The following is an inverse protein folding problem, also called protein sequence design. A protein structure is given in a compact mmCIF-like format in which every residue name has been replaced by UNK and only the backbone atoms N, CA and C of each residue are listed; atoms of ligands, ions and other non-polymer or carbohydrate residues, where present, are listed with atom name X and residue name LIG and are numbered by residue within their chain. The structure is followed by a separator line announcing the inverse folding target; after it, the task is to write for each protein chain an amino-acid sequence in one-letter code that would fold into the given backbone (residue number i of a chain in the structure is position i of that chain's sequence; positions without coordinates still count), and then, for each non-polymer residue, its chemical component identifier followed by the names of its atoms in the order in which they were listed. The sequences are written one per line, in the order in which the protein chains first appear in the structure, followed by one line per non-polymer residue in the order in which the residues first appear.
data_IF_289974790356
#
_entry.id   IF_289974790356
#
_cell.length_a   1.000
_cell.length_b   1.000
_cell.length_c   1.000
_cell.angle_alpha   90.00
_cell.angle_beta   90.00
_cell.angle_gamma   90.00
#
_symmetry.space_group_name_H-M   'P 1'
#
loop_
_entity.id
_entity.type
_entity.pdbx_description
1 polymer ?
#
# COMPACT_ATOMS: atom_id res chain seq x y z
N UNK A 1 -5.86 13.65 50.65
CA UNK A 1 -5.73 13.63 49.87
C UNK A 1 -4.94 12.83 48.95
N UNK A 2 -4.79 11.71 48.65
CA UNK A 2 -3.42 11.74 47.40
C UNK A 2 -4.16 10.94 46.32
N UNK A 3 -4.34 11.75 45.08
CA UNK A 3 -4.25 11.86 43.83
C UNK A 3 -3.10 10.84 43.12
N UNK A 4 -3.86 9.37 43.21
CA UNK A 4 -3.31 8.43 42.39
C UNK A 4 -3.23 8.51 40.78
N UNK A 5 -2.35 9.46 40.23
CA UNK A 5 -2.73 9.62 39.08
C UNK A 5 -2.47 8.47 38.02
N UNK A 6 -3.82 8.31 37.15
CA UNK A 6 -4.08 6.60 36.47
C UNK A 6 -3.62 7.52 35.24
N UNK A 7 -2.88 6.59 34.60
CA UNK A 7 -2.40 7.16 33.62
C UNK A 7 -3.53 7.75 32.11
N UNK A 8 -3.03 8.44 31.41
CA UNK A 8 -4.33 8.89 30.53
C UNK A 8 -4.36 7.65 29.17
N UNK A 9 -5.02 7.38 28.29
CA UNK A 9 -5.46 7.02 27.32
C UNK A 9 -4.34 6.30 26.09
N UNK A 10 -3.82 7.10 26.25
CA UNK A 10 -2.71 7.22 25.15
C UNK A 10 -1.47 6.71 25.97
N UNK A 11 -1.45 6.93 27.30
CA UNK A 11 -0.12 6.19 28.19
C UNK A 11 -0.42 4.34 27.98
N UNK A 12 -1.87 3.81 28.50
CA UNK A 12 -2.09 2.98 28.80
C UNK A 12 -2.45 1.77 27.51
N UNK A 13 -2.80 2.06 26.23
CA UNK A 13 -3.09 1.80 25.24
C UNK A 13 -2.54 2.30 23.68
N UNK A 14 -1.22 2.61 23.98
CA UNK A 14 -0.44 2.66 23.00
C UNK A 14 0.39 1.42 22.53
N UNK A 15 -0.34 0.57 21.71
CA UNK A 15 0.36 -0.49 21.40
C UNK A 15 1.73 0.16 20.30
N UNK A 16 3.16 0.03 21.23
CA UNK A 16 4.54 0.68 20.53
C UNK A 16 4.54 -0.70 19.66
N UNK A 17 4.25 0.18 18.19
CA UNK A 17 4.99 -0.64 17.29
C UNK A 17 6.26 0.23 17.27
N UNK A 18 7.07 -1.51 16.95
CA UNK A 18 8.50 -1.46 16.63
C UNK A 18 8.54 -0.58 15.67
N UNK A 19 9.70 0.52 15.62
CA UNK A 19 9.83 1.24 15.02
C UNK A 19 9.86 1.23 13.59
N UNK A 20 9.62 1.26 12.37
CA UNK A 20 9.91 0.44 10.77
C UNK A 20 11.04 1.19 10.74
N UNK A 21 11.95 0.34 10.29
CA UNK A 21 13.70 0.95 10.25
C UNK A 21 13.51 1.81 8.57
N UNK A 22 13.47 2.88 8.35
CA UNK A 22 13.48 3.71 7.23
C UNK A 22 14.24 3.31 6.40
N UNK A 23 14.33 3.23 5.18
CA UNK A 23 15.07 1.91 4.36
C UNK A 23 16.01 2.88 4.22
N UNK A 24 17.69 2.69 3.91
CA UNK A 24 18.63 3.86 3.79
C UNK A 24 18.64 4.46 2.25
N UNK A 25 19.07 5.60 2.39
CA UNK A 25 19.34 6.66 1.40
C UNK A 25 19.97 6.53 0.26
N UNK A 26 18.90 5.96 -0.60
CA UNK A 26 19.82 5.89 -1.95
C UNK A 26 18.50 5.77 -3.45
N UNK A 27 18.05 6.97 -3.44
CA UNK A 27 17.34 7.69 -4.49
C UNK A 27 15.95 6.94 -4.61
N UNK A 28 14.99 6.90 -3.98
CA UNK A 28 13.58 6.29 -4.11
C UNK A 28 13.05 6.95 -5.36
N UNK A 29 13.40 6.69 -6.47
CA UNK A 29 12.59 6.69 -7.76
C UNK A 29 11.48 5.40 -7.46
N UNK A 30 10.40 6.49 -7.85
CA UNK A 30 9.12 5.49 -7.72
C UNK A 30 8.99 4.35 -8.97
N UNK A 31 8.65 3.22 -8.77
CA UNK A 31 8.45 1.78 -9.91
C UNK A 31 8.14 2.62 -10.95
N UNK A 32 7.68 2.35 -11.40
CA UNK A 32 7.16 3.51 -13.01
C UNK A 32 8.16 4.16 -13.25
N UNK A 33 9.08 5.08 -12.80
CA UNK A 33 10.39 5.32 -13.42
C UNK A 33 11.60 4.36 -13.27
N UNK A 34 11.49 3.76 -12.74
CA UNK A 34 12.71 2.51 -12.81
C UNK A 34 12.40 1.67 -13.99
N UNK A 35 11.54 1.19 -13.87
CA UNK A 35 10.83 0.53 -15.22
C UNK A 35 10.92 1.17 -16.72
N UNK A 36 10.81 2.77 -16.26
CA UNK A 36 10.74 3.38 -17.57
C UNK A 36 11.80 3.78 -17.91
N UNK A 37 12.73 4.07 -17.03
CA UNK A 37 14.04 3.98 -17.39
C UNK A 37 15.12 2.88 -17.51
N UNK A 38 14.81 1.88 -17.40
CA UNK A 38 15.55 0.60 -17.76
C UNK A 38 14.67 0.05 -18.91
N UNK A 39 13.51 0.02 -19.22
CA UNK A 39 13.14 -0.11 -20.64
C UNK A 39 13.79 1.15 -21.65
N UNK A 40 13.44 2.22 -21.50
CA UNK A 40 13.74 3.33 -22.10
C UNK A 40 15.26 3.21 -22.90
N UNK A 41 16.09 2.34 -21.92
CA UNK A 41 17.65 2.39 -21.85
C UNK A 41 17.67 1.11 -22.90
N UNK A 42 16.84 0.13 -22.88
CA UNK A 42 17.07 -0.95 -23.82
C UNK A 42 16.24 -0.75 -25.39
N UNK A 43 15.36 -0.10 -24.94
CA UNK A 43 14.63 0.53 -25.98
C UNK A 43 16.05 1.38 -27.46
N UNK A 44 16.60 2.49 -26.45
CA UNK A 44 17.49 3.48 -26.79
C UNK A 44 18.29 2.51 -27.51
N UNK A 45 18.96 1.31 -26.90
CA UNK A 45 20.14 0.75 -27.76
C UNK A 45 20.06 0.09 -28.84
N UNK A 46 18.33 -0.26 -28.61
CA UNK A 46 18.11 -1.04 -30.10
C UNK A 46 18.03 -0.17 -31.74
N UNK A 47 17.21 1.21 -30.92
CA UNK A 47 17.66 2.08 -31.73
C UNK A 47 18.24 2.52 -32.88
N UNK A 48 19.70 2.75 -31.54
CA UNK A 48 20.79 2.48 -32.01
C UNK A 48 21.16 1.66 -32.64
N UNK A 49 21.50 0.72 -32.60
CA UNK A 49 21.51 -0.63 -33.08
C UNK A 49 21.07 -0.86 -34.72
N UNK A 50 19.48 -0.18 -34.76
CA UNK A 50 19.26 -0.57 -36.16
C UNK A 50 19.37 0.94 -36.71
N UNK A 51 19.98 2.02 -36.18
CA UNK A 51 20.50 3.34 -37.03
C UNK A 51 21.88 2.54 -37.55
N UNK A 52 22.93 2.31 -37.01
CA UNK A 52 24.53 1.64 -37.00
C UNK A 52 24.18 0.59 -38.00
N UNK A 53 23.13 -0.86 -37.81
CA UNK A 53 22.81 -1.38 -39.27
C UNK A 53 22.59 -0.76 -40.62
N UNK A 54 21.84 0.27 -40.42
CA UNK A 54 21.23 0.82 -41.78
C UNK A 54 22.26 1.56 -42.32
N UNK A 55 23.49 2.33 -41.30
CA UNK A 55 24.40 3.23 -42.26
C UNK A 55 25.04 1.82 -42.95
N UNK A 56 25.70 1.35 -42.05
CA UNK A 56 26.61 0.38 -42.45
C UNK A 56 25.98 -0.65 -43.90
N UNK A 57 24.82 -1.34 -43.53
CA UNK A 57 23.92 -1.79 -44.86
C UNK A 57 24.55 -0.57 -46.36
N UNK A 58 23.96 0.75 -45.97
CA UNK A 58 23.90 1.38 -46.89
C UNK A 58 25.67 1.79 -47.68
N UNK A 59 26.63 1.62 -46.57
CA UNK A 59 27.57 1.80 -47.12
C UNK A 59 28.14 0.70 -48.14
N UNK A 60 27.80 -0.71 -47.50
CA UNK A 60 27.67 -1.98 -48.11
C UNK A 60 26.94 -1.81 -49.67
N UNK A 61 26.08 -1.20 -49.68
CA UNK A 61 25.10 -1.47 -51.22
C UNK A 61 25.83 -0.32 -52.14
N UNK A 62 26.61 1.10 -51.51
CA UNK A 62 27.45 1.83 -52.14
C UNK A 62 28.51 1.16 -52.85
N UNK A 63 29.57 0.42 -51.97
CA UNK A 63 30.46 -0.43 -52.35
C UNK A 63 30.07 -1.67 -53.18
N UNK A 64 29.17 -2.59 -53.52
CA UNK A 64 29.05 -3.09 -54.44
C UNK A 64 28.29 -2.49 -55.81
N UNK A 65 27.44 -1.37 -55.55
CA UNK A 65 27.25 -0.30 -57.01
C UNK A 65 28.54 0.22 -57.81
N UNK A 66 29.78 0.05 -57.00
CA UNK A 66 30.80 0.70 -57.62
C UNK A 66 32.07 -0.72 -57.99
N UNK A 67 31.41 -1.98 -57.60
CA UNK A 67 32.29 -2.92 -57.98
C UNK A 67 31.75 -3.36 -59.08
N UNK A 68 30.03 -2.91 -59.45
CA UNK A 68 29.13 -4.17 -60.37
C UNK A 68 28.86 -2.53 -61.21
N UNK A 69 28.85 -1.74 -61.04
CA UNK A 69 28.54 -0.80 -62.45
C UNK A 69 29.69 -0.46 -62.81
N UNK A 70 30.69 0.07 -62.35
CA UNK A 70 31.59 1.07 -62.66
C UNK A 70 32.93 -0.36 -62.97
N UNK A 71 33.63 -0.75 -62.08
CA UNK A 71 34.69 -1.64 -62.31
C UNK A 71 34.61 -2.56 -63.11
N UNK A 72 33.67 -3.31 -62.82
CA UNK A 72 33.07 -4.71 -64.20
C UNK A 72 32.73 -3.89 -65.51
N UNK A 73 32.00 -2.63 -65.42
CA UNK A 73 32.05 -2.80 -66.72
C UNK A 73 33.42 -1.95 -67.63
N UNK A 74 34.15 -1.37 -67.08
CA UNK A 74 35.32 -0.87 -67.37
C UNK A 74 36.13 -2.29 -67.92
N UNK A 75 36.32 -3.37 -67.39
CA UNK A 75 36.65 -4.68 -67.15
C UNK A 75 35.78 -5.07 -68.86
N UNK A 76 34.55 -5.52 -68.95
CA UNK A 76 33.92 -5.73 -70.33
C UNK A 76 34.37 -5.16 -70.88
N UNK A 77 34.01 -3.60 -71.17
CA UNK A 77 34.65 -2.91 -72.34
C UNK A 77 35.98 -2.84 -72.65
N UNK A 78 36.87 -2.65 -72.30
CA UNK A 78 38.64 -2.97 -72.21
C UNK A 78 38.76 -4.44 -72.77
N UNK A 79 37.93 -5.30 -72.43
CA UNK A 79 37.91 -6.54 -73.34
C UNK A 79 37.29 -6.70 -74.31
N UNK A 80 36.21 -5.91 -74.59
CA UNK A 80 35.40 -6.07 -76.07
C UNK A 80 36.06 -5.29 -76.87
N UNK A 81 37.06 -4.18 -76.44
CA UNK A 81 38.01 -3.36 -77.43
C UNK A 81 38.85 -4.74 -77.80
N UNK A 82 39.33 -5.12 -76.87
CA UNK A 82 40.55 -6.29 -77.15
C UNK A 82 40.15 -7.79 -78.14
N UNK A 83 38.85 -7.66 -78.00
CA UNK A 83 38.28 -8.97 -78.97
C UNK A 83 38.14 -8.20 -80.39
N UNK A 84 37.69 -6.96 -80.43
CA UNK A 84 37.63 -6.27 -81.60
C UNK A 84 39.50 -6.05 -82.59
N UNK A 85 39.94 -5.80 -81.66
CA UNK A 85 41.39 -6.11 -81.99
C UNK A 85 42.21 -7.35 -83.00
N UNK A 86 41.50 -8.41 -82.05
CA UNK A 86 41.60 -10.06 -82.52
C UNK A 86 41.05 -10.33 -84.15
N UNK A 87 39.51 -9.60 -84.03
CA UNK A 87 39.06 -10.16 -84.75
C UNK A 87 39.11 -8.94 -86.39
N UNK A 88 39.25 -7.93 -86.01
CA UNK A 88 40.48 -6.76 -87.67
C UNK A 88 41.63 -7.81 -87.99
N UNK A 89 41.87 -8.33 -87.48
CA UNK A 89 43.68 -9.05 -87.73
C UNK A 89 43.37 -10.50 -88.67
N UNK A 90 42.04 -10.88 -87.62
CA UNK A 90 41.86 -12.21 -88.27
C UNK A 90 41.27 -12.12 -89.93
N UNK A 91 40.31 -10.90 -90.11
CA UNK A 91 40.04 -9.96 -91.07
C UNK A 91 40.75 -10.04 -91.89
N UNK A 92 41.90 -9.09 -91.36
CA UNK A 92 43.11 -8.77 -92.56
C UNK A 92 43.93 -10.07 -92.91
N UNK A 93 44.01 -10.74 -92.19
CA UNK A 93 44.97 -12.08 -92.80
C UNK A 93 43.96 -12.90 -93.73
N UNK A 94 42.75 -12.99 -93.28
CA UNK A 94 41.76 -13.32 -94.35
C UNK A 94 41.75 -12.54 -95.59
N UNK A 95 41.72 -11.12 -95.60
CA UNK A 95 41.75 -10.52 -96.52
C UNK A 95 42.57 -10.54 -97.66
N UNK A 96 44.33 -10.93 -96.83
CA UNK A 96 45.17 -11.03 -97.58
C UNK A 96 45.48 -12.30 -98.25
N UNK A 97 44.99 -13.72 -97.72
CA UNK A 97 44.81 -14.69 -98.26
C UNK A 97 43.98 -15.15 -99.68
N UNK A 98 42.71 -14.31 -100.06
CA UNK A 98 41.92 -14.78 -100.59
C UNK A 98 42.72 -13.70 -102.20
N UNK A 99 42.35 -14.24 -103.24
CA UNK A 99 42.91 -13.36 -104.42
C UNK A 99 41.89 -12.76 -105.27
N UNK A 100 40.62 -12.87 -105.02
CA UNK A 100 39.26 -11.96 -105.88
C UNK A 100 38.67 -10.69 -104.98
N UNK A 101 38.84 -9.74 -105.41
CA UNK A 101 38.23 -8.29 -105.21
C UNK A 101 37.17 -8.46 -104.59
N UNK A 102 36.07 -9.20 -104.71
CA UNK A 102 34.80 -9.38 -104.63
C UNK A 102 34.71 -10.22 -103.31
N UNK A 103 35.90 -10.71 -103.02
CA UNK A 103 36.27 -11.65 -101.78
C UNK A 103 37.23 -11.16 -100.83
N UNK A 104 37.37 -10.08 -100.90
CA UNK A 104 38.51 -9.09 -99.90
C UNK A 104 37.39 -8.31 -99.45
N UNK A 105 36.24 -7.70 -100.41
CA UNK A 105 35.28 -6.74 -99.85
C UNK A 105 34.39 -6.78 -98.69
N UNK A 106 33.81 -8.29 -98.15
CA UNK A 106 33.44 -8.48 -97.48
C UNK A 106 34.18 -8.43 -95.72
N UNK A 107 35.70 -8.69 -95.83
CA UNK A 107 36.40 -8.46 -95.03
C UNK A 107 37.68 -7.19 -94.55
N UNK A 108 36.82 -6.26 -95.72
CA UNK A 108 37.13 -5.16 -95.30
C UNK A 108 36.03 -4.15 -94.50
N UNK A 109 34.67 -4.89 -95.02
CA UNK A 109 33.41 -4.12 -94.26
C UNK A 109 33.68 -4.85 -92.84
N UNK A 110 34.00 -6.31 -92.58
CA UNK A 110 34.45 -6.40 -91.00
C UNK A 110 35.28 -5.78 -90.61
N UNK A 111 36.58 -5.44 -91.40
CA UNK A 111 37.58 -4.37 -90.29
C UNK A 111 36.57 -3.33 -90.00
N UNK A 112 36.46 -2.78 -90.60
CA UNK A 112 35.22 -1.34 -90.71
C UNK A 112 34.23 -1.68 -89.16
N UNK A 113 33.62 -2.78 -89.94
CA UNK A 113 32.30 -2.97 -88.28
C UNK A 113 33.05 -2.78 -87.08
N UNK A 114 34.25 -3.89 -86.93
CA UNK A 114 35.26 -4.07 -86.06
C UNK A 114 35.27 -2.16 -85.40
N UNK A 115 35.89 -1.82 -85.92
CA UNK A 115 36.75 -0.43 -85.78
C UNK A 115 35.58 0.47 -85.17
N UNK A 116 34.24 0.21 -85.83
CA UNK A 116 33.39 1.35 -85.07
C UNK A 116 33.01 0.71 -83.77
N UNK A 117 32.96 -0.45 -83.76
CA UNK A 117 32.52 -1.63 -82.31
C UNK A 117 33.58 -1.02 -81.25
N UNK A 118 34.87 -1.10 -81.28
CA UNK A 118 36.11 -0.56 -80.95
C UNK A 118 35.83 0.85 -80.39
N UNK A 119 35.53 1.61 -81.20
CA UNK A 119 35.35 3.24 -81.16
C UNK A 119 34.08 3.63 -79.90
N UNK A 120 33.20 2.70 -80.18
CA UNK A 120 31.95 2.84 -79.79
C UNK A 120 32.03 1.83 -78.04
N UNK A 121 32.94 1.25 -77.81
CA UNK A 121 33.53 0.71 -76.58
C UNK A 121 34.90 1.40 -75.65
N UNK A 122 35.38 1.91 -76.84
CA UNK A 122 36.45 3.05 -76.40
C UNK A 122 35.86 4.27 -75.42
N UNK A 123 34.50 4.86 -76.32
CA UNK A 123 34.30 6.09 -76.16
C UNK A 123 33.40 6.27 -74.83
N UNK A 124 33.01 4.56 -74.46
CA UNK A 124 31.99 4.04 -72.93
C UNK A 124 32.47 4.24 -72.23
N UNK A 125 33.85 3.46 -72.35
CA UNK A 125 35.08 3.27 -71.28
C UNK A 125 35.99 4.86 -70.92
N UNK A 126 36.05 5.60 -71.39
CA UNK A 126 36.53 6.96 -71.74
C UNK A 126 35.68 7.66 -70.72
N UNK A 127 34.12 7.55 -70.45
CA UNK A 127 32.92 8.28 -70.32
C UNK A 127 33.20 7.81 -68.91
N UNK A 128 33.52 6.57 -68.40
CA UNK A 128 33.16 5.76 -66.80
C UNK A 128 34.78 6.80 -66.30
N UNK A 129 36.09 6.99 -67.23
CA UNK A 129 37.33 7.21 -66.30
C UNK A 129 36.85 8.71 -66.14
N UNK A 130 36.53 10.03 -66.67
CA UNK A 130 35.88 11.42 -66.69
C UNK A 130 36.08 11.71 -64.64
N UNK A 131 34.86 10.93 -64.45
CA UNK A 131 35.00 10.85 -62.73
C UNK A 131 36.13 10.26 -61.82
N UNK A 132 37.04 10.34 -62.43
CA UNK A 132 38.08 9.81 -61.31
C UNK A 132 39.10 8.30 -62.19
N UNK A 133 39.82 8.69 -62.53
CA UNK A 133 40.78 7.76 -63.46
C UNK A 133 41.89 8.09 -62.20
N UNK A 134 42.39 6.58 -61.71
CA UNK A 134 44.07 5.98 -61.34
C UNK A 134 45.09 6.74 -62.59
N UNK A 135 46.20 7.10 -62.01
CA UNK A 135 47.35 7.87 -62.42
C UNK A 135 48.22 6.86 -63.68
N UNK A 136 47.76 5.25 -63.18
CA UNK A 136 48.23 4.30 -63.49
C UNK A 136 46.99 3.66 -64.56
N UNK A 137 45.64 4.27 -64.74
CA UNK A 137 45.05 4.14 -65.72
C UNK A 137 45.19 5.04 -66.58
N UNK A 138 44.95 6.25 -66.39
CA UNK A 138 45.44 7.57 -67.03
C UNK A 138 46.90 6.80 -67.95
N UNK A 139 48.11 6.16 -67.59
CA UNK A 139 49.47 5.96 -68.39
C UNK A 139 48.92 5.01 -69.41
N UNK A 140 48.20 3.75 -68.96
CA UNK A 140 47.74 3.23 -69.55
C UNK A 140 46.42 3.46 -70.86
N UNK A 141 45.58 3.85 -70.73
CA UNK A 141 44.77 4.38 -71.42
C UNK A 141 45.41 5.37 -72.82
N UNK A 142 46.14 6.10 -72.69
CA UNK A 142 47.50 6.87 -73.09
C UNK A 142 47.92 6.19 -74.05
N UNK A 143 48.98 4.96 -73.27
CA UNK A 143 49.42 4.00 -74.24
C UNK A 143 48.79 3.03 -75.31
N UNK A 144 47.71 2.74 -74.79
CA UNK A 144 46.41 2.08 -75.66
C UNK A 144 46.67 3.08 -77.18
N UNK A 145 45.79 4.27 -76.53
CA UNK A 145 45.47 5.16 -77.68
C UNK A 145 47.03 5.56 -78.98
N UNK A 146 47.98 5.76 -78.38
CA UNK A 146 49.27 5.12 -78.78
C UNK A 146 49.33 4.68 -80.02
N UNK A 147 49.08 3.38 -79.02
CA UNK A 147 49.70 1.83 -80.09
C UNK A 147 48.02 1.94 -81.16
N UNK A 148 46.69 2.16 -80.84
CA UNK A 148 46.10 2.81 -81.60
C UNK A 148 46.11 2.87 -82.91
N UNK A 149 46.50 4.09 -82.57
CA UNK A 149 47.08 5.07 -84.11
C UNK A 149 47.96 4.88 -84.72
N UNK A 150 48.91 4.28 -84.16
CA UNK A 150 50.22 3.59 -84.81
C UNK A 150 49.62 2.03 -85.64
N UNK A 151 49.32 1.41 -84.83
CA UNK A 151 48.50 -0.30 -85.58
C UNK A 151 47.36 0.17 -86.62
N UNK A 152 46.17 1.12 -86.79
CA UNK A 152 45.09 1.66 -87.26
C UNK A 152 45.79 2.12 -88.94
N UNK A 153 46.77 3.14 -88.68
CA UNK A 153 47.81 3.28 -89.75
C UNK A 153 48.61 2.25 -90.61
N UNK A 154 49.16 1.37 -89.95
CA UNK A 154 49.33 0.24 -90.90
C UNK A 154 48.10 -0.77 -90.78
N UNK A 155 47.30 -1.05 -90.38
CA UNK A 155 46.13 -1.32 -90.73
C UNK A 155 46.01 -0.93 -92.55
N UNK A 156 45.54 0.33 -92.20
CA UNK A 156 45.40 0.79 -93.43
C UNK A 156 46.24 0.57 -94.62
N UNK A 157 47.50 0.88 -94.31
CA UNK A 157 48.71 0.67 -95.22
C UNK A 157 48.83 -0.85 -95.93
N UNK A 158 48.15 -1.98 -94.58
CA UNK A 158 48.19 -3.27 -95.27
C UNK A 158 47.13 -3.47 -96.37
N UNK A 159 45.86 -2.68 -95.83
CA UNK A 159 44.51 -2.85 -96.38
C UNK A 159 44.80 -2.40 -97.98
N UNK A 160 45.83 -1.38 -98.10
CA UNK A 160 45.92 -0.73 -99.85
C UNK A 160 46.73 -1.35 -100.60
N UNK A 161 47.81 -2.31 -99.61
CA UNK A 161 49.17 -3.24 -100.25
C UNK A 161 48.22 -4.43 -100.91
N UNK A 162 46.61 -4.96 -100.11
CA UNK A 162 46.19 -6.24 -100.32
C UNK A 162 45.15 -5.92 -101.46
N UNK A 163 44.32 -4.84 -101.27
CA UNK A 163 43.63 -4.79 -102.93
C UNK A 163 44.78 -4.40 -103.88
N UNK A 164 45.84 -3.54 -103.71
CA UNK A 164 46.71 -3.59 -104.85
C UNK A 164 47.20 -4.91 -105.63
N UNK A 165 46.94 -6.01 -104.44
CA UNK A 165 47.58 -7.26 -104.96
C UNK A 165 49.40 -7.21 -104.84
N UNK A 166 49.92 -7.02 -104.05
CA UNK A 166 51.56 -6.60 -103.29
C UNK A 166 51.78 -7.35 -102.26
N UNK A 167 51.56 -8.95 -103.03
CA UNK A 167 51.85 -10.26 -101.72
C UNK A 167 52.96 -9.88 -100.93
N UNK A 168 54.01 -9.63 -101.61
CA UNK A 168 55.22 -9.74 -101.30
C UNK A 168 55.56 -8.36 -100.00
N UNK A 169 54.96 -7.19 -100.40
CA UNK A 169 54.94 -6.51 -99.51
C UNK A 169 53.40 -5.93 -98.30
N UNK A 170 53.14 -6.63 -98.40
CA UNK A 170 52.02 -6.95 -97.96
C UNK A 170 52.58 -8.50 -96.80
N UNK A 171 52.97 -9.37 -96.91
CA UNK A 171 53.73 -10.18 -95.99
C UNK A 171 54.34 -9.62 -95.09
N UNK A 172 55.84 -8.34 -95.85
CA UNK A 172 56.17 -7.41 -95.06
C UNK A 172 55.85 -6.66 -93.91
N UNK A 173 55.09 -6.12 -94.53
CA UNK A 173 54.27 -4.98 -93.66
C UNK A 173 53.44 -5.65 -92.58
N UNK A 174 52.88 -7.08 -92.77
CA UNK A 174 52.36 -7.80 -91.87
C UNK A 174 53.17 -8.13 -90.56
N UNK A 175 53.87 -9.18 -91.05
CA UNK A 175 54.94 -9.50 -90.28
C UNK A 175 55.95 -8.92 -89.08
N UNK A 176 56.36 -7.51 -89.99
CA UNK A 176 57.34 -6.99 -89.56
C UNK A 176 56.97 -5.55 -88.46
N UNK A 177 56.07 -4.68 -89.52
CA UNK A 177 55.24 -3.68 -88.51
C UNK A 177 54.20 -3.88 -87.84
N UNK A 178 53.37 -4.80 -88.84
CA UNK A 178 52.19 -4.77 -88.27
C UNK A 178 51.78 -5.52 -87.06
N UNK A 179 52.13 -7.23 -87.03
CA UNK A 179 51.73 -8.13 -85.56
C UNK A 179 52.70 -7.40 -84.25
N UNK A 180 53.96 -6.84 -84.79
CA UNK A 180 54.43 -6.10 -83.46
C UNK A 180 53.32 -4.82 -82.77
N UNK A 181 52.90 -4.08 -83.63
CA UNK A 181 52.23 -3.31 -83.53
C UNK A 181 51.20 -3.45 -83.11
N UNK A 182 50.56 -4.38 -83.04
CA UNK A 182 49.12 -5.10 -82.71
C UNK A 182 49.12 -5.69 -81.40
N UNK A 183 50.57 -6.59 -80.94
CA UNK A 183 51.24 -7.44 -79.96
C UNK A 183 51.35 -6.13 -78.54
N UNK A 184 51.99 -4.66 -79.28
CA UNK A 184 51.56 -4.09 -78.26
C UNK A 184 50.37 -2.97 -77.86
N UNK A 185 49.29 -3.29 -78.46
CA UNK A 185 48.29 -2.51 -77.98
C UNK A 185 47.73 -3.58 -77.23
N UNK A 186 47.60 -4.76 -77.79
CA UNK A 186 47.00 -5.93 -77.26
C UNK A 186 47.48 -5.94 -75.73
N UNK A 187 48.54 -5.95 -75.38
CA UNK A 187 49.64 -6.05 -74.50
C UNK A 187 49.38 -4.86 -73.04
N UNK A 188 49.27 -3.31 -74.28
CA UNK A 188 48.00 -2.77 -73.20
C UNK A 188 47.08 -2.61 -72.58
N UNK A 189 46.13 -2.62 -73.62
CA UNK A 189 44.58 -3.61 -73.11
C UNK A 189 44.57 -4.66 -72.05
N UNK A 190 45.29 -5.76 -72.06
CA UNK A 190 45.75 -6.71 -71.05
C UNK A 190 46.14 -5.74 -70.21
N UNK A 191 47.15 -5.40 -69.59
CA UNK A 191 47.42 -4.46 -68.46
C UNK A 191 46.72 -3.53 -68.22
N UNK A 192 45.47 -3.27 -68.88
CA UNK A 192 44.24 -2.15 -68.39
C UNK A 192 43.33 -3.25 -67.52
N UNK A 193 42.80 -4.68 -68.17
CA UNK A 193 41.98 -5.19 -67.97
C UNK A 193 42.83 -6.15 -66.43
N UNK A 194 43.99 -6.57 -66.18
CA UNK A 194 44.57 -7.09 -65.05
C UNK A 194 44.75 -5.68 -64.30
N UNK A 195 44.90 -4.72 -64.17
CA UNK A 195 44.84 -3.35 -63.62
C UNK A 195 43.59 -3.11 -62.48
N UNK A 196 42.24 -3.13 -63.54
CA UNK A 196 40.39 -2.95 -63.55
C UNK A 196 40.21 -4.48 -62.32
N UNK A 197 40.62 -5.79 -63.27
CA UNK A 197 40.72 -7.09 -62.22
C UNK A 197 40.77 -7.19 -60.98
N UNK A 198 41.99 -6.34 -60.63
CA UNK A 198 42.77 -5.80 -59.57
C UNK A 198 42.56 -5.66 -58.61
N UNK A 199 41.73 -4.18 -59.17
CA UNK A 199 41.14 -3.83 -57.83
C UNK A 199 39.95 -3.69 -57.63
N UNK A 200 38.82 -4.35 -58.85
CA UNK A 200 37.85 -5.16 -58.10
C UNK A 200 38.46 -6.40 -57.52
N UNK A 201 38.83 -7.09 -57.29
CA UNK A 201 38.97 -8.05 -56.15
C UNK A 201 39.74 -7.65 -55.43
N UNK A 202 40.01 -6.71 -54.82
CA UNK A 202 40.41 -5.80 -53.92
C UNK A 202 39.69 -5.32 -53.29
N UNK A 203 38.42 -4.25 -54.46
CA UNK A 203 37.53 -3.70 -53.71
C UNK A 203 36.64 -4.66 -52.73
N UNK A 204 36.39 -5.73 -53.86
CA UNK A 204 35.61 -7.15 -53.23
C UNK A 204 35.84 -7.47 -51.54
N UNK A 205 37.11 -8.07 -51.86
CA UNK A 205 37.64 -8.46 -50.17
C UNK A 205 37.69 -7.87 -49.26
N UNK A 206 38.07 -6.14 -49.69
CA UNK A 206 37.85 -5.17 -48.43
C UNK A 206 36.00 -4.64 -48.07
N UNK A 207 35.17 -5.42 -49.19
CA UNK A 207 33.45 -5.39 -48.60
C UNK A 207 33.64 -6.45 -48.09
N UNK A 208 33.91 -7.15 -48.32
CA UNK A 208 33.86 -9.00 -47.74
C UNK A 208 33.89 -8.43 -45.92
N UNK A 209 35.64 -8.25 -45.79
CA UNK A 209 35.71 -7.93 -44.54
C UNK A 209 35.38 -6.86 -43.51
N UNK A 210 34.61 -5.30 -44.45
CA UNK A 210 33.89 -4.83 -44.10
C UNK A 210 32.32 -5.17 -43.18
N UNK A 211 31.96 -6.23 -44.26
CA UNK A 211 30.79 -6.86 -44.01
C UNK A 211 30.60 -7.90 -42.77
N UNK A 212 31.81 -8.44 -42.72
CA UNK A 212 32.23 -9.15 -41.67
C UNK A 212 32.21 -8.70 -40.14
N UNK A 213 33.18 -7.23 -40.22
CA UNK A 213 33.06 -6.53 -39.20
C UNK A 213 31.69 -6.42 -38.67
N UNK A 214 31.31 -5.58 -39.68
CA UNK A 214 29.88 -5.01 -39.43
C UNK A 214 29.14 -6.06 -38.92
N UNK A 215 28.79 -7.16 -39.11
CA UNK A 215 28.07 -8.37 -38.69
C UNK A 215 28.85 -8.77 -37.06
N UNK A 216 29.73 -8.76 -37.06
CA UNK A 216 30.51 -9.34 -35.58
C UNK A 216 30.09 -7.70 -34.73
N UNK A 217 30.19 -6.57 -35.09
CA UNK A 217 29.94 -5.26 -34.16
C UNK A 217 28.14 -5.24 -33.91
N UNK A 218 26.93 -6.06 -34.76
CA UNK A 218 25.85 -6.04 -34.66
C UNK A 218 25.40 -7.01 -33.66
N UNK A 219 25.82 -8.20 -33.86
CA UNK A 219 26.16 -9.18 -32.82
C UNK A 219 26.37 -9.16 -31.53
N UNK A 220 27.67 -8.38 -31.42
CA UNK A 220 28.13 -7.90 -30.22
C UNK A 220 27.44 -6.76 -29.29
N UNK A 221 27.28 -5.70 -30.06
CA UNK A 221 26.16 -4.84 -29.42
C UNK A 221 24.93 -5.20 -28.93
N UNK A 222 24.35 -6.18 -29.78
CA UNK A 222 22.87 -6.98 -29.43
C UNK A 222 23.28 -7.64 -28.46
N UNK A 223 23.76 -8.70 -28.03
CA UNK A 223 24.30 -9.40 -26.99
C UNK A 223 24.18 -8.52 -26.20
N UNK A 224 25.74 -7.56 -26.15
CA UNK A 224 25.42 -6.75 -24.96
C UNK A 224 24.42 -5.84 -24.82
N UNK A 225 23.12 -5.51 -25.16
CA UNK A 225 22.08 -5.06 -24.97
C UNK A 225 20.83 -5.43 -24.19
N UNK A 226 20.91 -6.96 -25.09
CA UNK A 226 20.00 -8.07 -24.27
C UNK A 226 20.56 -8.60 -22.80
N UNK A 227 21.99 -8.72 -22.64
CA UNK A 227 22.49 -8.73 -21.48
C UNK A 227 22.31 -7.61 -20.27
N UNK A 228 22.46 -6.34 -20.76
CA UNK A 228 22.21 -5.01 -19.87
C UNK A 228 20.58 -5.08 -19.81
N UNK A 229 19.82 -5.78 -21.10
CA UNK A 229 18.32 -5.59 -20.51
C UNK A 229 18.18 -7.12 -19.62
N UNK A 230 19.15 -7.99 -19.66
CA UNK A 230 18.48 -9.10 -18.39
C UNK A 230 18.64 -8.98 -16.99
N UNK A 231 20.06 -7.72 -16.93
CA UNK A 231 20.54 -7.68 -15.58
C UNK A 231 19.70 -6.40 -15.26
N UNK A 232 19.53 -5.39 -15.95
CA UNK A 232 18.36 -4.61 -15.16
C UNK A 232 16.97 -5.20 -14.83
N UNK A 233 16.73 -6.24 -15.60
CA UNK A 233 15.20 -6.63 -15.56
C UNK A 233 15.16 -7.78 -13.70
N UNK A 234 16.31 -7.92 -14.13
CA UNK A 234 17.11 -9.16 -13.19
C UNK A 234 17.24 -7.95 -11.56
N UNK A 235 18.18 -7.21 -11.80
CA UNK A 235 18.29 -5.69 -10.30
C UNK A 235 16.42 -5.51 -10.30
N UNK A 236 15.81 -5.25 -11.37
CA UNK A 236 14.49 -4.57 -10.68
C UNK A 236 13.82 -5.49 -10.17
N UNK A 237 13.77 -6.72 -10.39
CA UNK A 237 12.85 -7.50 -9.71
C UNK A 237 13.50 -7.99 -8.42
N UNK A 238 14.59 -8.02 -8.64
CA UNK A 238 15.25 -8.43 -7.20
C UNK A 238 15.16 -7.51 -6.05
N UNK A 239 15.26 -6.04 -6.36
CA UNK A 239 14.85 -5.23 -5.53
C UNK A 239 13.69 -4.81 -5.21
N UNK A 240 12.53 -5.55 -6.03
CA UNK A 240 11.13 -5.30 -6.13
C UNK A 240 10.86 -5.97 -4.98
N UNK A 241 11.43 -7.61 -4.92
CA UNK A 241 10.75 -8.61 -3.84
C UNK A 241 11.60 -8.64 -2.79
N UNK A 242 12.55 -8.15 -2.57
CA UNK A 242 13.04 -7.15 -1.46
C UNK A 242 12.49 -6.25 -0.57
N UNK A 243 11.93 -5.37 -1.82
CA UNK A 243 11.05 -4.27 -1.00
C UNK A 243 9.63 -5.00 -0.30
N UNK A 244 8.71 -5.75 -1.06
CA UNK A 244 8.02 -6.61 -0.59
C UNK A 244 8.17 -7.76 0.24
N UNK A 245 9.56 -8.22 0.73
CA UNK A 245 9.78 -9.24 1.79
C UNK A 245 9.35 -10.91 1.30
N UNK A 246 8.50 -11.24 0.06
CA UNK A 246 7.66 -12.00 -0.39
C UNK A 246 7.56 -12.27 -1.64
N UNK A 247 6.79 -13.01 -2.27
CA UNK A 247 5.91 -12.71 -4.11
C UNK A 247 5.07 -12.30 -3.81
N UNK A 248 4.60 -11.32 -4.55
CA UNK A 248 3.56 -10.23 -4.68
C UNK A 248 1.90 -11.46 -4.05
N UNK A 249 1.98 -12.17 -5.01
CA UNK A 249 0.84 -13.41 -4.43
C UNK A 249 0.52 -13.63 -3.21
N UNK A 250 1.31 -14.23 -2.60
CA UNK A 250 1.28 -13.94 -1.17
C UNK A 250 1.28 -13.14 -0.12
N UNK A 251 1.71 -11.70 -0.84
CA UNK A 251 1.30 -10.62 0.00
C UNK A 251 -0.60 -10.26 -0.16
N UNK A 252 -1.11 -10.37 -1.45
CA UNK A 252 -2.20 -10.39 -1.65
C UNK A 252 -3.10 -11.54 -0.81
N UNK A 253 -2.82 -12.58 -0.70
CA UNK A 253 -3.39 -13.68 0.21
C UNK A 253 -3.45 -13.18 1.29
N UNK A 254 -2.03 -13.03 2.05
CA UNK A 254 -2.01 -12.41 3.02
C UNK A 254 -3.34 -11.22 3.67
N UNK A 255 -2.83 -10.15 2.68
CA UNK A 255 -4.05 -9.25 2.86
C UNK A 255 -5.60 -9.94 2.74
N UNK A 256 -5.66 -10.77 2.03
CA UNK A 256 -7.09 -11.31 1.68
C UNK A 256 -7.62 -11.82 3.23
N UNK A 257 -6.89 -12.54 3.76
CA UNK A 257 -7.08 -13.45 4.79
C UNK A 257 -7.57 -11.95 6.37
N UNK A 258 -6.27 -11.28 6.10
CA UNK A 258 -6.69 -10.28 7.12
C UNK A 258 -8.15 -9.52 7.04
N UNK A 259 -7.91 -9.50 6.17
CA UNK A 259 -9.22 -8.07 5.58
C UNK A 259 -10.77 -9.31 5.32
N UNK A 260 -10.49 -10.56 5.46
CA UNK A 260 -11.38 -11.47 6.14
C UNK A 260 -11.40 -11.78 7.23
N UNK A 261 -11.23 -10.92 8.13
CA UNK A 261 -10.77 -10.98 9.78
C UNK A 261 -10.15 -12.37 10.16
N UNK A 262 -9.65 -12.86 9.17
CA UNK A 262 -8.81 -14.43 9.96
C UNK A 262 -7.45 -13.91 10.54
N UNK A 263 -7.18 -13.78 12.01
CA UNK A 263 -6.06 -12.73 12.31
C UNK A 263 -5.44 -14.09 12.64
N UNK A 264 -5.60 -15.09 12.85
CA UNK A 264 -4.64 -17.07 13.05
C UNK A 264 -3.30 -17.00 11.95
N UNK A 265 -4.04 -16.49 10.96
CA UNK A 265 -3.05 -16.51 9.63
C UNK A 265 -1.47 -16.46 9.89
N UNK A 266 -0.94 -17.20 9.76
CA UNK A 266 1.01 -17.59 10.07
C UNK A 266 1.36 -16.69 8.83
N UNK A 267 1.99 -15.27 9.44
CA UNK A 267 2.76 -14.05 8.26
C UNK A 267 4.27 -14.67 8.33
N UNK A 268 4.45 -15.29 7.17
CA UNK A 268 6.20 -16.04 7.40
C UNK A 268 7.20 -14.37 6.61
N UNK A 269 7.56 -13.95 7.28
CA UNK A 269 8.42 -12.78 6.84
C UNK A 269 9.48 -13.56 6.68
N UNK A 270 10.84 -13.37 5.84
CA UNK A 270 11.88 -13.43 5.52
C UNK A 270 13.32 -13.32 6.88
N UNK A 271 13.62 -14.26 7.28
CA UNK A 271 14.74 -13.78 8.74
C UNK A 271 15.72 -12.71 8.72
N UNK A 272 15.08 -11.78 9.70
CA UNK A 272 16.25 -10.23 9.55
C UNK A 272 15.17 -9.82 8.85
N UNK A 273 14.22 -9.51 8.15
CA UNK A 273 12.94 -8.17 7.72
C UNK A 273 12.77 -7.63 8.38
N UNK A 274 12.76 -6.57 8.59
CA UNK A 274 11.96 -5.49 9.31
C UNK A 274 11.46 -4.00 8.40
N UNK A 275 11.47 -4.06 7.37
CA UNK A 275 11.46 -3.12 6.28
C UNK A 275 10.48 -3.70 5.19
N UNK A 276 10.32 -4.66 5.15
CA UNK A 276 9.12 -4.93 3.98
C UNK A 276 7.70 -4.47 3.95
N UNK A 277 7.24 -4.52 3.07
CA UNK A 277 5.43 -4.46 3.19
C UNK A 277 5.13 -5.74 3.99
N UNK A 278 5.72 -6.56 3.71
CA UNK A 278 4.84 -8.27 4.55
C UNK A 278 5.15 -7.93 5.84
N UNK A 279 6.50 -7.17 6.12
CA UNK A 279 6.62 -7.26 7.39
C UNK A 279 5.70 -6.16 8.07
N UNK A 280 5.60 -5.12 7.36
CA UNK A 280 4.08 -3.96 8.23
C UNK A 280 2.80 -4.93 8.07
N UNK A 281 2.40 -5.73 7.38
CA UNK A 281 1.17 -6.02 6.95
C UNK A 281 1.11 -7.10 8.52
N UNK A 282 2.03 -7.94 8.79
CA UNK A 282 2.51 -8.75 10.05
C UNK A 282 2.32 -8.39 11.06
N UNK A 283 3.07 -7.26 11.37
CA UNK A 283 2.82 -5.92 12.68
C UNK A 283 1.14 -5.46 12.40
N UNK A 284 0.50 -5.57 11.65
CA UNK A 284 -0.73 -4.87 11.33
C UNK A 284 -1.69 -6.02 11.67
N UNK A 285 -1.62 -6.80 11.25
CA UNK A 285 -2.12 -8.58 11.42
C UNK A 285 -2.00 -8.89 12.91
N UNK A 286 -0.69 -8.47 13.59
CA UNK A 286 -0.11 -9.16 15.14
C UNK A 286 -1.01 -7.98 16.22
N UNK A 287 -1.14 -6.80 15.84
CA UNK A 287 -1.85 -5.53 16.73
C UNK A 287 -3.66 -5.61 16.62
N UNK A 288 -3.84 -6.22 15.38
CA UNK A 288 -5.18 -6.12 14.80
C UNK A 288 -5.85 -7.30 16.04
N UNK A 289 -4.80 -8.72 16.07
CA UNK A 289 -5.28 -9.86 16.95
C UNK A 289 -5.40 -9.27 18.51
N UNK A 290 -4.02 -8.80 18.82
CA UNK A 290 -4.05 -8.28 20.22
C UNK A 290 -5.57 -7.21 20.41
N UNK A 291 -5.80 -6.07 19.86
CA UNK A 291 -6.90 -5.17 19.74
C UNK A 291 -8.25 -6.71 19.88
N UNK A 292 -8.21 -7.74 19.38
CA UNK A 292 -9.60 -8.30 18.97
C UNK A 292 -9.55 -9.43 20.52
N UNK A 293 -8.69 -9.72 20.86
CA UNK A 293 -8.28 -10.21 22.30
C UNK A 293 -8.72 -9.67 23.41
N UNK A 294 -8.32 -8.24 23.20
CA UNK A 294 -8.24 -7.52 24.66
C UNK A 294 -9.87 -7.25 24.35
N UNK A 295 -10.61 -7.01 23.46
CA UNK A 295 -11.97 -6.88 23.15
C UNK A 295 -12.99 -7.84 23.69
N UNK A 296 -12.40 -9.69 23.62
CA UNK A 296 -13.09 -10.38 23.81
C UNK A 296 -12.94 -10.20 25.47
N UNK A 297 -11.64 -10.42 26.36
CA UNK A 297 -11.55 -10.41 27.64
C UNK A 297 -12.66 -9.40 28.23
N UNK A 298 -12.22 -8.10 27.71
CA UNK A 298 -13.32 -6.95 28.06
C UNK A 298 -14.71 -7.65 28.31
N UNK A 299 -15.41 -7.80 27.10
CA UNK A 299 -17.10 -8.65 26.58
C UNK A 299 -16.94 -9.69 28.27
N UNK A 300 -15.86 -10.94 28.30
CA UNK A 300 -16.10 -11.80 29.33
C UNK A 300 -16.17 -11.27 30.37
N UNK A 301 -15.57 -10.55 30.69
CA UNK A 301 -15.50 -9.36 31.91
C UNK A 301 -16.96 -8.64 32.31
N UNK A 302 -17.57 -8.52 31.28
CA UNK A 302 -18.52 -7.88 31.40
C UNK A 302 -19.35 -8.64 31.41
N UNK A 303 -20.04 -9.72 30.70
CA UNK A 303 -20.80 -11.11 31.10
C UNK A 303 -20.91 -10.85 32.56
N UNK A 304 -19.58 -11.36 32.74
CA UNK A 304 -19.10 -11.81 34.60
C UNK A 304 -19.77 -10.89 35.64
N UNK A 305 -19.50 -9.92 35.56
CA UNK A 305 -20.16 -8.54 36.28
C UNK A 305 -21.80 -8.03 36.28
N UNK A 306 -22.08 -8.61 35.19
CA UNK A 306 -23.70 -8.75 34.44
C UNK A 306 -24.31 -10.14 35.94
N UNK A 307 -23.75 -11.12 35.58
CA UNK A 307 -23.90 -12.08 36.23
C UNK A 307 -24.29 -11.92 37.78
N UNK A 308 -22.94 -11.48 38.50
CA UNK A 308 -22.82 -10.64 39.38
C UNK A 308 -23.76 -9.65 40.13
N UNK A 309 -24.52 -8.94 38.89
CA UNK A 309 -25.40 -7.73 39.34
C UNK A 309 -26.56 -8.61 39.17
N UNK A 310 -26.93 -9.56 38.70
CA UNK A 310 -27.97 -10.57 38.41
C UNK A 310 -28.68 -11.09 39.62
N UNK A 311 -27.72 -11.90 40.19
CA UNK A 311 -27.29 -12.44 41.62
C UNK A 311 -27.73 -11.62 42.70
N UNK A 312 -27.04 -10.11 42.59
CA UNK A 312 -27.41 -8.99 43.62
C UNK A 312 -28.94 -8.09 43.73
N UNK A 313 -29.22 -8.45 42.44
CA UNK A 313 -30.38 -7.65 42.34
C UNK A 313 -31.66 -8.68 42.60
N UNK A 314 -31.66 -10.04 42.49
CA UNK A 314 -32.45 -11.30 43.63
C UNK A 314 -32.14 -11.08 44.88
N UNK A 315 -30.76 -11.01 45.47
CA UNK A 315 -31.02 -10.93 46.91
C UNK A 315 -31.67 -9.43 47.52
N UNK A 316 -31.31 -8.21 46.92
CA UNK A 316 -31.84 -7.10 47.03
C UNK A 316 -33.52 -7.48 47.03
N UNK A 317 -34.06 -8.31 45.76
CA UNK A 317 -35.57 -8.41 45.81
C UNK A 317 -35.94 -9.70 47.48
N UNK A 318 -35.16 -10.25 47.18
CA UNK A 318 -35.39 -11.15 48.16
C UNK A 318 -35.95 -10.56 50.17
N UNK A 319 -34.68 -9.38 49.80
CA UNK A 319 -34.62 -8.63 51.25
C UNK A 319 -35.69 -7.81 51.12
N UNK A 320 -36.37 -7.20 49.97
CA UNK A 320 -37.21 -5.97 50.19
C UNK A 320 -38.89 -6.90 50.12
N UNK A 321 -38.89 -8.03 49.78
CA UNK A 321 -40.03 -9.01 50.42
C UNK A 321 -39.94 -9.47 51.48
N UNK A 322 -38.85 -9.60 52.68
CA UNK A 322 -39.22 -9.57 53.91
C UNK A 322 -38.84 -8.77 54.69
N UNK A 323 -38.55 -7.21 54.06
CA UNK A 323 -39.03 -6.17 54.80
C UNK A 323 -40.45 -5.63 54.68
N UNK A 324 -40.63 -5.72 53.37
CA UNK A 324 -42.37 -5.89 53.32
C UNK A 324 -43.03 -6.53 54.29
N UNK A 325 -43.01 -7.47 54.66
CA UNK A 325 -43.28 -9.04 55.49
C UNK A 325 -43.49 -8.35 56.79
N UNK A 326 -42.08 -7.75 57.13
CA UNK A 326 -41.74 -6.97 58.44
C UNK A 326 -42.38 -5.67 58.90
N UNK A 327 -42.30 -4.64 57.52
CA UNK A 327 -43.82 -3.64 57.57
C UNK A 327 -45.01 -4.34 58.01
N UNK A 328 -45.46 -5.09 57.06
CA UNK A 328 -46.57 -5.99 57.15
C UNK A 328 -47.10 -6.31 58.69
N UNK A 329 -46.29 -6.87 59.52
CA UNK A 329 -45.97 -7.29 60.93
C UNK A 329 -45.90 -6.10 62.01
N UNK A 330 -45.08 -4.91 61.53
CA UNK A 330 -45.72 -3.68 62.22
C UNK A 330 -46.95 -3.17 62.49
N UNK A 331 -47.72 -3.04 60.86
CA UNK A 331 -48.54 -2.42 60.61
C UNK A 331 -49.86 -3.22 61.37
N UNK A 332 -49.58 -4.51 62.09
CA UNK A 332 -50.81 -5.01 62.59
C UNK A 332 -49.98 -5.00 64.22
N UNK A 333 -49.12 -5.05 64.27
CA UNK A 333 -48.85 -4.54 65.45
C UNK A 333 -49.43 -3.04 66.73
N UNK A 334 -49.58 -1.80 64.97
CA UNK A 334 -49.90 -0.50 65.19
C UNK A 334 -51.48 -0.85 65.42
N UNK A 335 -51.51 -2.14 64.98
CA UNK A 335 -53.49 -1.98 64.91
C UNK A 335 -54.05 -2.78 66.67
N UNK A 336 -53.03 -3.82 66.31
CA UNK A 336 -53.07 -3.98 68.12
C UNK A 336 -53.13 -3.11 69.04
N UNK A 337 -51.96 -1.97 68.79
CA UNK A 337 -51.94 -1.23 69.87
C UNK A 337 -53.07 -0.30 69.74
N UNK A 338 -53.55 0.28 68.71
CA UNK A 338 -54.22 0.82 68.89
C UNK A 338 -55.80 0.39 69.89
N UNK A 339 -56.05 -0.83 69.27
CA UNK A 339 -57.11 -1.39 70.20
C UNK A 339 -56.62 -1.35 71.30
N UNK A 340 -55.52 -1.53 72.23
CA UNK A 340 -55.07 -1.64 73.35
C UNK A 340 -55.48 -0.03 73.42
N UNK A 341 -55.29 1.49 73.11
CA UNK A 341 -55.06 2.55 73.36
C UNK A 341 -56.66 2.90 73.33
N UNK A 342 -57.44 2.53 72.59
CA UNK A 342 -58.75 2.65 72.77
C UNK A 342 -59.32 1.85 74.19
N UNK A 343 -59.35 0.91 74.68
CA UNK A 343 -59.44 -0.09 75.63
C UNK A 343 -58.83 0.92 76.94
N UNK A 344 -57.69 1.39 76.87
CA UNK A 344 -57.31 2.27 78.00
C UNK A 344 -58.10 3.88 78.21
N UNK A 345 -58.19 4.33 76.97
CA UNK A 345 -59.18 5.32 76.79
C UNK A 345 -60.36 4.84 77.74
N UNK A 346 -61.43 3.93 76.81
CA UNK A 346 -62.91 3.87 78.21
C UNK A 346 -62.49 3.50 78.61
N UNK A 347 -61.46 2.60 79.58
CA UNK A 347 -61.25 2.58 80.96
C UNK A 347 -60.78 3.44 81.75
N UNK A 348 -60.29 4.21 80.92
CA UNK A 348 -60.13 5.74 81.97
C UNK A 348 -61.02 6.81 81.84
N UNK A 349 -61.94 6.71 80.99
CA UNK A 349 -63.64 7.23 81.04
C UNK A 349 -64.60 6.32 82.09
N UNK A 350 -64.45 4.88 82.73
CA UNK A 350 -65.25 4.41 83.41
C UNK A 350 -64.80 4.62 84.44
N UNK A 351 -63.34 4.84 84.75
CA UNK A 351 -62.56 5.02 86.37
C UNK A 351 -62.95 6.95 86.50
N UNK A 352 -63.06 7.47 85.71
CA UNK A 352 -63.25 8.97 85.70
C UNK A 352 -65.19 8.67 86.39
N UNK A 353 -65.62 8.14 85.62
CA UNK A 353 -66.90 7.93 86.22
C UNK A 353 -67.46 7.34 87.43
N UNK A 354 -66.56 6.88 88.03
CA UNK A 354 -66.66 6.10 89.14
C UNK A 354 -66.32 7.04 90.33
N UNK A 355 -64.82 7.61 90.26
CA UNK A 355 -64.30 8.90 90.99
C UNK A 355 -65.39 10.09 91.20
N UNK A 356 -65.98 10.22 90.20
CA UNK A 356 -67.01 11.38 90.20
C UNK A 356 -68.20 10.95 90.74
N UNK A 357 -68.36 9.57 90.69
CA UNK A 357 -69.67 9.03 91.75
C UNK A 357 -69.32 8.95 93.60
N UNK A 358 -67.95 8.30 93.55
CA UNK A 358 -67.22 8.35 95.07
C UNK A 358 -67.39 9.82 95.58
N UNK A 359 -66.75 11.26 94.69
CA UNK A 359 -66.91 12.06 94.60
C UNK A 359 -68.09 12.64 95.61
N UNK A 360 -69.17 12.68 94.85
CA UNK A 360 -70.67 12.67 95.01
C UNK A 360 -70.91 12.25 96.55
N UNK A 361 -70.83 10.67 96.64
CA UNK A 361 -70.91 9.76 97.56
C UNK A 361 -70.69 10.82 99.13
N UNK A 362 -69.20 11.05 98.59
CA UNK A 362 -68.09 11.82 99.66
C UNK A 362 -68.92 13.07 99.68
N UNK A 363 -69.26 13.90 98.72
CA UNK A 363 -70.09 15.22 99.23
C UNK A 363 -71.62 14.78 100.22
N UNK A 364 -72.12 14.42 100.13
CA UNK A 364 -73.26 13.62 100.71
C UNK A 364 -72.96 13.10 102.25
N UNK A 365 -71.72 12.24 102.20
CA UNK A 365 -71.10 12.07 103.26
C UNK A 365 -71.18 13.24 104.37
N UNK A 366 -70.29 13.98 103.86
CA UNK A 366 -69.79 15.42 104.72
C UNK A 366 -70.93 16.17 104.96
N UNK A 367 -72.13 16.22 104.20
CA UNK A 367 -73.34 16.75 104.54
C UNK A 367 -73.76 15.71 106.21
N UNK A 368 -73.63 14.74 106.09
CA UNK A 368 -74.30 13.71 106.98
C UNK A 368 -73.20 14.22 108.21
N UNK A 369 -71.97 14.35 108.34
CA UNK A 369 -71.17 14.81 109.01
C UNK A 369 -71.27 16.02 110.02
N UNK A 370 -71.51 16.74 108.84
CA UNK A 370 -71.80 18.19 109.32
C UNK A 370 -73.23 18.38 109.84
N UNK A 371 -74.48 17.81 110.01
CA UNK A 371 -75.65 17.19 111.00
C UNK A 371 -74.94 16.84 112.56
N UNK A 372 -74.40 15.43 112.49
CA UNK A 372 -73.66 14.96 113.61
C UNK A 372 -73.09 16.01 114.48
N UNK A 373 -72.21 16.78 113.81
CA UNK A 373 -71.61 18.17 114.28
C UNK A 373 -72.54 19.42 115.38
N UNK A 374 -73.22 19.35 114.19
CA UNK A 374 -74.51 20.01 114.88
C UNK A 374 -75.36 19.43 115.72
N UNK A 375 -75.42 18.49 116.00
CA UNK A 375 -76.37 17.65 116.65
C UNK A 375 -75.81 17.38 118.14
N UNK A 376 -74.27 17.39 118.23
CA UNK A 376 -73.14 17.23 119.45
C UNK A 376 -73.25 18.94 120.06
N UNK A 377 -73.34 19.52 118.93
CA UNK A 377 -73.03 21.05 119.28
C UNK A 377 -74.62 21.04 120.51
N UNK A 378 -75.44 20.83 119.83
CA UNK A 378 -77.13 20.65 120.80
C UNK A 378 -77.00 19.99 121.73
N UNK A 379 -76.58 18.61 121.82
CA UNK A 379 -75.84 17.99 122.96
C UNK A 379 -75.07 18.65 124.38
N UNK A 380 -73.95 19.40 123.95
CA UNK A 380 -73.44 20.09 124.93
C UNK A 380 -73.78 21.31 124.94
N UNK A 381 -75.18 21.78 124.25
CA UNK A 381 -75.32 23.02 124.94
C UNK A 381 -76.87 22.60 126.06
N UNK A 382 -77.29 21.88 126.05
CA UNK A 382 -78.50 20.56 126.77
C UNK A 382 -77.37 20.08 128.24
N UNK A 383 -76.24 19.68 128.07
CA UNK A 383 -75.71 19.14 128.80
C UNK A 383 -75.40 20.45 130.10
N UNK A 384 -74.96 21.51 129.36
CA UNK A 384 -74.76 22.63 130.12
C UNK A 384 -75.68 23.02 130.65
N UNK A 385 -76.98 22.89 130.26
CA UNK A 385 -78.08 23.29 130.96
C UNK A 385 -78.36 22.26 132.16
N UNK A 386 -78.38 21.03 132.19
CA UNK A 386 -78.19 20.29 133.05
C UNK A 386 -77.60 20.61 134.23
N UNK A 387 -76.03 21.20 134.06
CA UNK A 387 -74.93 21.46 135.14
C UNK A 387 -75.74 22.44 135.44
N UNK A 388 -76.40 23.40 135.18
CA UNK A 388 -77.13 25.16 135.78
C UNK A 388 -77.97 24.43 136.69
N UNK A 389 -79.14 23.51 135.99
CA UNK A 389 -79.88 23.08 137.00
C UNK A 389 -78.81 22.47 138.42
N UNK A 390 -78.60 21.34 138.14
CA UNK A 390 -77.36 20.84 139.21
C UNK A 390 -77.26 21.76 140.59
N UNK A 391 -76.78 23.42 139.67
CA UNK A 391 -76.29 24.15 140.25
C UNK A 391 -77.50 24.76 141.47
N UNK A 392 -78.88 24.52 140.79
CA UNK A 392 -80.09 25.14 141.40
C UNK A 392 -80.08 24.00 142.44
N UNK A 393 -80.30 22.55 141.93
CA UNK A 393 -80.29 21.78 143.35
C UNK A 393 -79.62 21.91 144.37
N UNK A 394 -78.24 22.08 144.24
CA UNK A 394 -77.44 21.88 145.08
C UNK A 394 -77.78 23.02 145.84
N UNK A 395 -77.83 24.41 145.56
CA UNK A 395 -78.91 25.75 146.41
C UNK A 395 -79.89 25.20 147.35
N UNK A 396 -80.77 24.71 146.47
CA UNK A 396 -82.08 23.77 147.72
C UNK A 396 -81.84 23.18 148.57
N UNK A 397 -80.69 22.28 148.37
CA UNK A 397 -79.97 21.24 149.34
C UNK A 397 -79.36 21.83 150.11
N UNK A 398 -78.51 22.98 150.05
CA UNK A 398 -78.21 23.74 150.93
C UNK A 398 -78.68 24.28 152.11
N UNK A 399 -80.01 25.35 151.57
CA UNK A 399 -81.24 25.70 151.93
C UNK A 399 -82.21 25.06 152.58
N UNK A 400 -82.26 23.73 152.55
CA UNK A 400 -82.74 22.66 153.21
C UNK A 400 -81.76 22.29 154.51
N UNK A 401 -80.70 21.93 154.37
CA UNK A 401 -80.30 21.35 155.30
C UNK A 401 -79.75 22.18 156.17
N UNK A 402 -79.87 23.96 156.14
CA UNK A 402 -80.10 24.88 156.87
C UNK A 402 -81.47 24.67 157.94
N UNK A 403 -82.24 24.75 157.05
CA UNK A 403 -83.77 25.01 157.91
C UNK A 403 -83.71 23.36 158.73
N UNK A 404 -83.47 22.75 158.42
CA UNK A 404 -83.14 21.26 158.75
C UNK A 404 -82.54 21.04 159.96
N UNK A 405 -81.70 21.77 160.49
CA UNK A 405 -80.58 22.37 161.44
C UNK A 405 -81.29 23.29 162.29
N UNK A 406 -81.87 24.44 161.78
CA UNK A 406 -82.83 24.89 162.69
C UNK A 406 -83.37 24.32 163.33
N UNK A 407 -84.72 23.75 162.60
CA UNK A 407 -85.47 23.14 163.48
C UNK A 407 -84.65 22.31 164.75
N UNK A 408 -83.82 21.22 164.36
CA UNK A 408 -83.21 20.33 164.92
C UNK A 408 -82.90 21.24 166.24
N UNK A 409 -82.31 22.22 166.37
CA UNK A 409 -81.74 23.10 167.45
C UNK A 409 -82.76 23.67 168.22
N UNK A 410 -83.73 23.96 167.67
CA UNK A 410 -85.37 24.74 168.55
C UNK A 410 -85.95 23.55 168.77
N UNK A 411 -86.08 22.03 168.41
CA UNK A 411 -86.67 20.94 169.54
C UNK A 411 -85.43 21.04 170.64
N UNK A 412 -84.06 20.84 170.20
CA UNK A 412 -83.86 20.54 171.55
C UNK A 412 -83.41 21.42 172.58
N UNK A 413 -84.60 22.57 172.38
CA UNK A 413 -84.62 23.59 173.29
C UNK A 413 -86.16 23.26 173.95
N UNK A 414 -86.81 22.27 173.63
CA UNK A 414 -88.66 22.06 174.15
C UNK A 414 -88.37 20.92 174.98
N UNK A 415 -86.94 20.17 175.42
CA UNK A 415 -86.68 19.31 176.36
C UNK A 415 -87.49 18.26 175.90
N UNK A 416 -88.26 17.05 176.71
CA UNK A 416 -88.62 15.98 176.53
C UNK A 416 -89.60 16.24 175.35
N UNK A 417 -90.47 17.25 174.85
CA UNK A 417 -91.55 17.08 174.70
C UNK A 417 -91.28 17.35 173.44
N UNK A 418 -89.69 17.75 172.60
CA UNK A 418 -89.18 17.67 171.03
C UNK A 418 -88.38 16.68 170.62
N UNK A 419 -88.57 15.91 171.46
CA UNK A 419 -87.74 14.19 171.16
C UNK A 419 -87.84 13.83 169.78
N UNK A 420 -89.36 13.58 169.04
CA UNK A 420 -89.56 12.62 167.78
C UNK A 420 -89.85 14.34 166.74
N UNK A 421 -89.71 15.09 167.05
CA UNK A 421 -89.53 15.93 166.00
C UNK A 421 -87.99 16.86 165.59
#
# INVERSE_FOLDING_TARGET
METSHKPTWDQAYAIKAPPLKKPALGFEMKVGTRLGCGFGMVLAMLIMLTAIGIVRLNQMQSRIDEITHFNNLKVKLASAMRDTVFERMIALRTAALVSGVSEMQPEAERIRAEAQRYARAEQKLRALFVRGASAQEEALLGKIKQEEANTVALVERAMSLVFANQADQVYTVLTGELIPAQTRWMAALGALIELEDGQTAQAGQAAEAASASARAWMLGLGALATLGGMAVAFLITRKLVRQLGCEPRYACEVAGRIAAGDLACAVETQPGDRGSLLYAMKAMRDNLALLVGQVRADTDMIVSTTVEIAKGNLDLSSRTEEQAGSLKKTAASVEDLNVAVQRNADSAQQADALAASASAIAHQGGAVVARVVDTMSSIKASARKIVDIIGVVDAIAFQTNILALNAAVEAARAGEQGRGF
#
